data_IF_758571833054
#
_entry.id   IF_758571833054
#
_cell.length_a   1.000
_cell.length_b   1.000
_cell.length_c   1.000
_cell.angle_alpha   90.00
_cell.angle_beta   90.00
_cell.angle_gamma   90.00
#
_symmetry.space_group_name_H-M   'P 1'
#
loop_
_entity.id
_entity.type
_entity.pdbx_description
1 polymer ?
#
# COMPACT_ATOMS: atom_id res chain seq x y z
N UNK A 1 19.90 8.97 -20.85
CA UNK A 1 18.73 8.45 -20.09
C UNK A 1 17.92 8.86 -21.19
N UNK A 2 16.68 8.01 -21.25
CA UNK A 2 15.29 8.22 -21.96
C UNK A 2 14.78 9.14 -20.95
N UNK A 3 14.18 10.90 -21.66
CA UNK A 3 13.75 11.26 -20.86
C UNK A 3 12.25 11.11 -20.12
N UNK A 4 11.81 10.71 -19.74
CA UNK A 4 10.28 10.98 -18.82
C UNK A 4 9.27 11.15 -19.20
N UNK A 5 8.17 11.68 -20.47
CA UNK A 5 7.26 12.59 -20.01
C UNK A 5 6.23 12.31 -20.01
N UNK A 6 5.80 13.67 -19.02
CA UNK A 6 4.22 13.21 -18.00
C UNK A 6 3.00 13.06 -18.83
N UNK A 7 2.49 11.75 -18.74
CA UNK A 7 0.85 11.61 -18.87
C UNK A 7 0.25 12.05 -18.66
N UNK A 8 -0.91 12.38 -19.29
CA UNK A 8 -1.96 13.70 -18.95
C UNK A 8 -2.92 12.62 -18.83
N UNK A 9 -4.07 13.11 -17.75
CA UNK A 9 -5.27 12.24 -17.28
C UNK A 9 -5.93 11.80 -18.51
N UNK A 10 -6.03 12.33 -19.50
CA UNK A 10 -6.70 11.73 -20.52
C UNK A 10 -5.77 10.09 -21.13
N UNK A 11 -4.41 10.18 -21.45
CA UNK A 11 -3.86 9.51 -21.65
C UNK A 11 -3.90 7.97 -20.50
N UNK A 12 -3.67 8.40 -19.16
CA UNK A 12 -3.84 8.00 -17.86
C UNK A 12 -5.17 6.80 -18.14
N UNK A 13 -6.54 7.46 -18.54
CA UNK A 13 -7.70 7.21 -18.43
C UNK A 13 -8.10 6.40 -19.12
N UNK A 14 -7.04 6.50 -20.92
CA UNK A 14 -7.17 5.61 -22.23
C UNK A 14 -6.14 4.06 -21.82
N UNK A 15 -5.53 3.95 -20.83
CA UNK A 15 -5.09 2.77 -20.47
C UNK A 15 -6.29 1.95 -19.53
N UNK A 16 -5.57 0.22 -19.96
CA UNK A 16 -6.77 -0.52 -19.43
C UNK A 16 -6.46 -0.38 -18.09
N UNK A 17 -8.11 -0.66 -17.15
CA UNK A 17 -7.65 -1.10 -15.89
C UNK A 17 -7.45 -2.08 -15.55
N UNK A 18 -6.22 -2.69 -14.49
CA UNK A 18 -6.09 -3.25 -13.68
C UNK A 18 -6.38 -3.57 -12.16
N UNK A 19 -6.64 -4.41 -11.64
CA UNK A 19 -7.05 -5.08 -10.64
C UNK A 19 -6.08 -6.47 -10.29
N UNK A 20 -6.21 -6.26 -8.66
CA UNK A 20 -5.51 -7.29 -8.28
C UNK A 20 -6.71 -8.75 -8.47
N UNK A 21 -6.35 -10.24 -8.89
CA UNK A 21 -7.12 -11.12 -8.77
C UNK A 21 -6.70 -12.31 -8.41
N UNK A 22 -5.55 -12.54 -7.74
CA UNK A 22 -5.19 -13.32 -6.44
C UNK A 22 -5.77 -13.06 -5.26
N UNK A 23 -5.35 -14.00 -4.64
CA UNK A 23 -5.78 -14.52 -3.13
C UNK A 23 -5.42 -13.64 -2.18
N UNK A 24 -6.94 -13.15 -1.82
CA UNK A 24 -7.44 -11.95 -0.97
C UNK A 24 -7.34 -12.49 1.13
N UNK A 25 -6.50 -12.39 1.55
CA UNK A 25 -7.27 -12.87 3.33
C UNK A 25 -7.34 -11.92 4.21
N UNK A 26 -8.67 -11.22 4.42
CA UNK A 26 -9.20 -10.65 5.20
C UNK A 26 -8.95 -11.16 6.77
N UNK A 27 -8.54 -10.07 7.57
CA UNK A 27 -8.20 -10.70 8.72
C UNK A 27 -8.36 -9.58 10.05
N UNK A 28 -9.18 -9.56 11.11
CA UNK A 28 -9.84 -8.69 11.78
C UNK A 28 -9.47 -9.08 13.42
N UNK A 29 -9.95 -8.06 14.70
CA UNK A 29 -9.34 -9.12 15.83
C UNK A 29 -9.58 -10.22 16.55
N UNK A 30 -10.83 -10.62 15.62
CA UNK A 30 -11.47 -11.89 16.27
C UNK A 30 -10.86 -13.28 15.20
N UNK A 31 -9.74 -12.80 14.58
CA UNK A 31 -9.14 -14.08 13.36
C UNK A 31 -7.66 -14.20 14.64
N UNK A 32 -6.95 -15.65 14.18
CA UNK A 32 -5.96 -15.60 14.53
C UNK A 32 -4.74 -15.55 13.35
N UNK A 33 -4.29 -14.21 13.94
CA UNK A 33 -3.49 -12.96 12.46
C UNK A 33 -2.48 -13.92 12.94
N UNK A 34 -1.61 -14.75 13.55
CA UNK A 34 -0.23 -15.82 13.83
C UNK A 34 0.00 -16.14 12.37
N UNK A 35 -0.60 -16.89 12.19
CA UNK A 35 -0.23 -17.68 11.02
C UNK A 35 0.03 -16.72 9.60
N UNK A 36 -0.63 -15.67 9.17
CA UNK A 36 -0.65 -14.92 8.50
C UNK A 36 0.83 -13.95 8.60
N UNK A 37 1.00 -13.67 9.72
CA UNK A 37 2.27 -12.70 10.47
C UNK A 37 3.66 -14.13 10.45
N UNK A 38 3.82 -15.60 10.29
CA UNK A 38 4.39 -16.09 10.09
C UNK A 38 4.41 -16.25 8.59
N UNK A 39 3.99 -16.20 7.99
CA UNK A 39 3.59 -16.23 6.28
C UNK A 39 4.43 -14.74 5.88
N UNK A 40 4.30 -13.63 6.56
CA UNK A 40 4.72 -12.82 6.40
C UNK A 40 6.35 -12.33 6.56
N UNK A 41 6.73 -13.12 7.34
CA UNK A 41 8.37 -13.79 8.01
C UNK A 41 8.75 -13.83 6.47
N UNK A 42 8.55 -14.99 5.79
CA UNK A 42 8.94 -15.63 4.82
C UNK A 42 9.39 -14.40 3.51
N UNK A 43 8.70 -13.49 3.42
CA UNK A 43 8.98 -12.58 2.51
C UNK A 43 10.30 -11.38 2.58
N UNK A 44 11.22 -11.39 2.10
CA UNK A 44 12.39 -10.13 2.25
C UNK A 44 11.94 -8.99 1.45
N UNK A 45 10.66 -9.01 0.80
CA UNK A 45 10.09 -7.70 0.22
C UNK A 45 8.63 -7.88 0.55
N UNK A 46 7.49 -7.19 0.73
CA UNK A 46 6.33 -6.78 0.75
C UNK A 46 5.63 -5.51 0.26
N UNK A 47 4.94 -5.10 -0.64
CA UNK A 47 3.55 -4.49 -0.92
C UNK A 47 3.33 -4.01 0.29
N UNK A 48 3.06 -2.35 1.01
CA UNK A 48 2.48 -1.54 1.69
C UNK A 48 1.63 -0.56 1.78
N UNK A 49 0.33 -0.68 2.27
CA UNK A 49 -0.42 0.76 2.00
C UNK A 49 -1.57 0.77 3.04
N UNK A 50 -2.06 1.60 3.64
CA UNK A 50 -3.28 2.14 4.25
C UNK A 50 -4.23 2.47 4.01
N UNK A 51 -5.39 2.54 4.75
CA UNK A 51 -6.32 3.65 4.51
C UNK A 51 -7.39 3.98 5.56
N UNK A 52 -7.62 5.19 5.80
CA UNK A 52 -7.86 5.79 7.05
C UNK A 52 -9.08 6.36 6.26
N UNK A 53 -10.16 6.40 7.87
CA UNK A 53 -11.77 7.18 7.19
C UNK A 53 -11.57 8.45 7.14
N UNK A 54 -11.89 9.27 5.97
CA UNK A 54 -11.92 10.51 5.73
C UNK A 54 -12.22 11.32 6.96
N UNK A 55 -11.51 12.47 7.22
CA UNK A 55 -12.06 13.41 7.54
C UNK A 55 -12.35 15.05 6.59
N UNK A 56 -13.68 15.56 6.47
CA UNK A 56 -13.78 16.65 6.06
C UNK A 56 -13.66 17.99 7.06
N UNK A 57 -13.67 17.83 8.16
CA UNK A 57 -13.08 18.44 8.92
C UNK A 57 -12.22 19.10 9.74
N UNK A 58 -11.19 20.48 9.54
CA UNK A 58 -10.15 20.21 10.05
C UNK A 58 -10.00 20.04 11.73
N UNK A 59 -9.47 18.71 12.30
CA UNK A 59 -9.21 18.13 13.29
C UNK A 59 -8.08 16.89 13.78
N UNK A 60 -8.08 16.62 14.43
CA UNK A 60 -6.99 15.19 14.82
C UNK A 60 -6.99 14.11 13.65
N UNK A 61 -5.97 13.96 13.31
CA UNK A 61 -5.61 13.09 12.32
C UNK A 61 -6.74 11.70 12.56
N UNK A 62 -7.47 10.70 11.71
CA UNK A 62 -7.74 8.96 12.18
C UNK A 62 -6.64 8.70 12.04
N UNK A 63 -6.66 7.54 13.07
CA UNK A 63 -5.50 6.62 12.86
C UNK A 63 -5.69 5.56 11.60
N UNK A 64 -5.15 4.91 11.00
CA UNK A 64 -5.28 3.98 9.91
C UNK A 64 -6.75 3.15 10.28
N UNK A 65 -7.52 3.00 9.16
CA UNK A 65 -8.80 1.41 9.34
C UNK A 65 -8.33 0.25 8.75
N UNK A 66 -7.53 0.18 7.92
CA UNK A 66 -6.96 -1.17 7.25
C UNK A 66 -5.42 -0.90 7.21
N UNK A 67 -4.88 -2.05 6.84
CA UNK A 67 -3.48 -1.52 6.34
C UNK A 67 -3.04 -2.78 5.66
N UNK A 68 -2.69 -2.87 4.64
CA UNK A 68 -2.50 -4.08 3.21
C UNK A 68 -1.03 -4.58 3.28
N UNK A 69 -0.72 -5.41 3.64
CA UNK A 69 0.54 -6.04 2.89
C UNK A 69 0.43 -7.00 1.15
N UNK A 70 1.24 -6.92 0.70
CA UNK A 70 0.94 -7.48 -0.79
C UNK A 70 2.44 -8.37 -0.48
N UNK A 71 1.79 -10.12 -0.82
CA UNK A 71 3.57 -10.59 -1.03
C UNK A 71 2.97 -10.96 -2.34
N UNK A 72 4.03 -12.09 -2.86
CA UNK A 72 4.41 -12.78 -4.04
C UNK A 72 2.88 -13.44 -4.71
N UNK A 73 2.28 -13.89 -4.02
CA UNK A 73 1.08 -15.14 -4.34
C UNK A 73 -0.66 -14.30 -3.63
N UNK A 74 -0.33 -13.39 -2.37
CA UNK A 74 -1.40 -13.31 -2.07
C UNK A 74 -1.26 -12.33 -1.05
N UNK A 75 -2.41 -11.09 -0.93
CA UNK A 75 -2.73 -9.75 -0.69
C UNK A 75 -3.34 -10.19 0.61
N UNK A 76 -2.62 -9.56 2.24
CA UNK A 76 -3.20 -9.26 3.26
C UNK A 76 -4.07 -7.80 3.47
N UNK A 77 -5.03 -8.16 4.25
CA UNK A 77 -5.97 -6.90 4.83
C UNK A 77 -6.23 -6.86 5.70
N UNK A 78 -5.36 -6.44 6.81
CA UNK A 78 -6.13 -6.45 8.06
C UNK A 78 -6.73 -5.45 8.65
N UNK A 79 -7.88 -5.56 9.02
CA UNK A 79 -8.80 -4.61 9.64
C UNK A 79 -8.52 -4.30 10.96
N UNK A 80 -8.47 -2.88 11.60
CA UNK A 80 -8.35 -2.34 12.73
C UNK A 80 -9.73 -2.21 13.66
N UNK A 81 -9.84 -2.54 14.58
CA UNK A 81 -10.74 -2.65 15.52
C UNK A 81 -10.35 -1.92 16.84
N UNK A 82 -9.42 -2.08 17.28
CA UNK A 82 -8.06 -1.32 18.23
C UNK A 82 -6.93 -2.14 17.78
N UNK A 83 -5.97 -1.59 18.96
CA UNK A 83 -4.35 -1.83 18.68
C UNK A 83 -3.29 -3.08 18.74
N UNK A 84 -4.44 -3.92 18.86
CA UNK A 84 -3.90 -5.58 19.13
C UNK A 84 -3.27 -6.02 18.13
N UNK A 85 -4.08 -6.36 17.23
CA UNK A 85 -3.32 -6.52 15.76
C UNK A 85 -2.23 -5.86 15.35
N UNK A 86 -2.34 -4.14 15.69
CA UNK A 86 -1.16 -3.43 14.79
C UNK A 86 0.15 -3.53 15.78
N UNK A 87 -0.49 -3.93 17.06
CA UNK A 87 1.29 -3.94 18.09
C UNK A 87 2.04 -5.39 17.69
N UNK A 88 1.17 -6.73 17.04
CA UNK A 88 1.67 -7.90 16.56
C UNK A 88 2.31 -7.67 14.96
N UNK A 89 1.80 -6.57 14.06
CA UNK A 89 2.54 -6.30 12.88
C UNK A 89 3.29 -5.44 12.46
N UNK A 90 3.33 -4.80 13.52
CA UNK A 90 4.58 -3.44 13.88
C UNK A 90 6.07 -4.51 14.06
N UNK A 91 5.73 -5.55 14.50
CA UNK A 91 7.06 -6.56 14.42
C UNK A 91 7.54 -6.59 13.28
N UNK A 92 6.46 -6.89 11.97
CA UNK A 92 6.70 -6.91 10.54
C UNK A 92 7.54 -5.53 9.92
N UNK A 93 6.72 -4.72 10.57
CA UNK A 93 7.20 -3.06 9.86
C UNK A 93 8.72 -2.79 10.75
N UNK A 94 8.60 -2.92 11.86
CA UNK A 94 10.27 -2.71 12.37
C UNK A 94 11.36 -4.03 12.46
N UNK A 95 10.77 -5.17 11.45
CA UNK A 95 12.05 -5.98 11.01
C UNK A 95 12.65 -5.40 9.52
N UNK A 96 14.37 -5.16 9.64
CA UNK A 96 15.27 -5.08 8.97
C UNK A 96 15.17 -5.73 7.53
N UNK A 97 14.64 -7.10 7.68
CA UNK A 97 14.97 -8.09 6.74
C UNK A 97 14.08 -7.83 5.98
N UNK A 98 12.75 -7.01 5.98
CA UNK A 98 11.75 -7.17 5.05
C UNK A 98 11.63 -5.73 4.70
N UNK A 99 11.58 -5.52 3.25
CA UNK A 99 11.36 -4.41 2.98
C UNK A 99 10.43 -4.35 2.86
N UNK A 100 9.28 -3.04 2.97
CA UNK A 100 8.23 -2.42 2.73
C UNK A 100 8.56 -1.30 1.16
N UNK A 101 7.37 -1.92 0.54
CA UNK A 101 7.67 -0.55 -0.34
C UNK A 101 5.91 -0.13 -0.64
N UNK A 102 5.86 1.17 -0.52
CA UNK A 102 4.41 1.90 -0.82
C UNK A 102 4.55 3.06 -1.57
N UNK A 103 3.90 4.10 -1.88
CA UNK A 103 3.96 5.30 -2.04
C UNK A 103 3.43 6.31 -0.89
N UNK A 104 4.03 7.36 -0.64
CA UNK A 104 3.95 8.72 0.23
C UNK A 104 3.73 7.92 1.54
N UNK A 105 4.44 6.92 2.03
CA UNK A 105 4.33 6.14 3.10
C UNK A 105 4.85 6.74 4.01
N UNK A 106 5.26 8.05 4.43
CA UNK A 106 5.70 8.32 5.76
C UNK A 106 4.59 9.32 6.60
N UNK A 107 3.48 9.72 6.34
CA UNK A 107 2.43 9.95 6.48
C UNK A 107 1.26 8.65 6.98
N UNK A 108 1.57 7.53 5.89
CA UNK A 108 1.06 6.64 6.48
C UNK A 108 1.68 5.89 7.78
N UNK A 109 3.06 6.16 8.16
CA UNK A 109 4.07 5.94 9.57
C UNK A 109 3.52 6.47 10.53
N UNK A 110 3.61 8.02 10.17
CA UNK A 110 2.88 8.45 11.38
C UNK A 110 1.82 7.98 11.87
N UNK A 111 0.49 8.09 11.32
CA UNK A 111 -0.47 7.57 11.34
C UNK A 111 -0.53 6.62 12.48
N UNK A 112 0.05 5.44 11.77
CA UNK A 112 0.08 4.40 12.64
C UNK A 112 0.61 4.45 14.19
N UNK A 113 1.62 5.25 14.02
CA UNK A 113 2.23 5.61 15.54
C UNK A 113 0.87 6.15 16.28
N UNK A 114 -0.14 6.53 15.89
CA UNK A 114 -1.48 6.75 16.75
C UNK A 114 -1.63 5.57 16.96
N UNK A 115 -1.81 4.18 16.38
CA UNK A 115 -2.27 3.00 17.19
C UNK A 115 -1.48 2.64 18.16
N UNK A 116 -0.02 2.32 17.70
CA UNK A 116 0.89 1.76 19.27
C UNK A 116 2.45 2.24 18.12
N UNK A 117 3.32 3.09 19.23
CA UNK A 117 5.07 3.18 19.20
C UNK A 117 5.32 2.33 18.31
N UNK A 118 6.06 2.17 17.22
CA UNK A 118 7.17 1.12 16.79
C UNK A 118 8.46 2.04 16.09
N UNK A 119 9.58 1.00 15.42
CA UNK A 119 10.38 1.64 14.83
C UNK A 119 10.25 1.22 13.14
N UNK A 120 9.97 2.52 12.57
CA UNK A 120 9.42 1.69 11.07
C UNK A 120 11.22 1.54 10.62
N UNK A 121 11.37 0.51 9.86
CA UNK A 121 12.54 -0.03 9.07
C UNK A 121 12.53 -0.62 8.02
N UNK A 122 13.41 -0.16 7.02
CA UNK A 122 13.21 -1.09 5.64
C UNK A 122 12.18 -0.82 4.80
N UNK A 123 12.03 1.11 5.12
CA UNK A 123 10.70 1.41 4.08
C UNK A 123 11.09 2.11 2.84
N UNK A 124 10.31 1.33 1.32
CA UNK A 124 10.84 2.17 0.44
C UNK A 124 9.39 2.99 -0.36
N UNK A 125 10.20 4.34 -0.42
CA UNK A 125 8.67 5.49 -1.19
C UNK A 125 8.93 5.49 -2.45
N UNK A 126 8.38 4.99 -3.48
CA UNK A 126 8.03 4.83 -4.78
C UNK A 126 8.23 5.74 -5.12
N UNK A 127 7.27 7.39 -4.99
CA UNK A 127 7.10 8.22 -5.12
C UNK A 127 8.70 9.09 -5.16
N UNK A 128 9.53 8.64 -3.82
CA UNK A 128 10.51 9.50 -3.15
C UNK A 128 12.00 9.38 -4.53
N UNK A 129 11.70 7.73 -4.88
CA UNK A 129 12.73 7.07 -5.62
C UNK A 129 12.53 7.58 -7.22
N UNK A 130 11.01 7.71 -7.64
CA UNK A 130 10.72 8.35 -8.92
C UNK A 130 11.25 10.34 -8.94
N UNK A 131 10.78 10.61 -8.09
CA UNK A 131 11.00 12.11 -7.75
C UNK A 131 13.03 12.40 -8.39
N UNK A 132 13.83 11.74 -7.46
CA UNK A 132 15.12 11.45 -7.42
C UNK A 132 15.62 10.53 -8.78
N UNK A 133 15.11 10.32 -9.46
CA UNK A 133 15.42 9.61 -10.87
C UNK A 133 14.78 10.33 -11.90
N UNK A 134 14.04 11.68 -11.54
CA UNK A 134 13.11 12.94 -12.50
C UNK A 134 12.08 12.14 -12.92
N UNK A 135 11.53 11.14 -12.89
CA UNK A 135 10.16 10.73 -13.08
C UNK A 135 9.31 11.80 -12.93
N UNK A 136 8.11 12.01 -13.72
CA UNK A 136 7.33 13.48 -13.54
C UNK A 136 6.14 13.04 -13.14
N UNK A 137 5.91 11.78 -12.62
CA UNK A 137 5.10 11.26 -11.87
C UNK A 137 5.32 11.05 -10.22
N UNK A 138 4.48 10.86 -9.24
CA UNK A 138 4.93 10.19 -7.60
C UNK A 138 3.90 9.93 -6.70
N UNK A 139 2.92 10.02 -7.93
CA UNK A 139 1.82 9.30 -7.23
C UNK A 139 1.21 7.92 -8.20
N UNK A 140 1.02 6.85 -7.01
CA UNK A 140 0.82 5.02 -7.58
C UNK A 140 0.41 5.15 -8.98
N UNK A 141 -1.15 5.84 -8.96
CA UNK A 141 -1.73 5.87 -10.10
C UNK A 141 -0.67 6.25 -11.44
N UNK A 142 -0.05 7.53 -11.20
CA UNK A 142 0.66 8.00 -12.45
C UNK A 142 2.22 7.40 -12.59
N UNK A 143 2.58 6.24 -11.79
CA UNK A 143 3.83 5.46 -11.85
C UNK A 143 3.10 4.56 -12.37
N UNK A 144 2.13 3.65 -11.92
CA UNK A 144 1.24 2.20 -12.58
C UNK A 144 1.35 2.53 -14.28
N UNK A 145 0.51 4.14 -14.38
CA UNK A 145 0.37 4.43 -16.08
C UNK A 145 1.86 4.39 -16.64
N UNK A 146 2.42 5.09 -16.37
CA UNK A 146 3.77 5.40 -16.58
C UNK A 146 5.03 3.73 -17.08
N UNK A 147 4.42 2.71 -15.88
CA UNK A 147 5.49 1.80 -16.04
C UNK A 147 5.10 0.03 -16.17
N UNK A 148 3.53 0.44 -15.91
CA UNK A 148 3.09 -0.56 -15.77
C UNK A 148 1.66 -0.83 -16.95
N UNK A 149 1.92 0.41 -17.48
CA UNK A 149 1.18 0.55 -19.01
C UNK A 149 -0.40 0.44 -18.69
N UNK A 150 -0.62 0.63 -17.54
CA UNK A 150 -1.92 0.63 -16.91
C UNK A 150 -2.49 1.16 -16.20
N UNK A 151 -3.93 1.55 -15.92
CA UNK A 151 -4.70 2.61 -14.95
C UNK A 151 -5.49 1.64 -13.41
N UNK A 152 -5.10 2.53 -12.66
CA UNK A 152 -6.10 1.55 -11.02
C UNK A 152 -6.99 2.67 -11.07
N UNK A 153 -8.20 2.36 -10.01
CA UNK A 153 -9.32 2.84 -9.83
C UNK A 153 -8.67 4.19 -8.78
N UNK A 154 -9.81 4.61 -8.73
CA UNK A 154 -9.77 5.65 -7.53
C UNK A 154 -11.23 5.49 -6.33
N UNK A 155 -12.02 4.50 -6.87
CA UNK A 155 -13.32 4.35 -6.40
C UNK A 155 -13.91 4.21 -5.16
N UNK A 156 -12.95 3.70 -4.46
CA UNK A 156 -12.58 3.22 -3.14
C UNK A 156 -11.96 4.69 -1.98
N UNK A 157 -11.23 5.27 -2.51
CA UNK A 157 -10.10 5.94 -1.88
C UNK A 157 -10.32 7.20 -0.80
N UNK A 158 -11.85 7.64 -0.56
CA UNK A 158 -12.13 8.13 -0.06
C UNK A 158 -13.92 7.68 0.17
N UNK A 159 -13.88 6.00 0.63
CA UNK A 159 -14.75 5.47 1.42
C UNK A 159 -14.67 5.46 2.47
N UNK A 160 -15.77 5.24 3.47
CA UNK A 160 -15.57 4.97 4.88
C UNK A 160 -14.44 3.47 5.50
N UNK A 161 -13.93 3.82 5.64
CA UNK A 161 -12.83 2.52 5.73
C UNK A 161 -13.16 1.93 7.11
N UNK A 162 -14.16 2.53 7.97
CA UNK A 162 -14.01 1.76 9.19
C UNK A 162 -15.35 1.03 9.65
N UNK A 163 -15.79 0.66 8.47
CA UNK A 163 -16.62 -0.01 8.62
C UNK A 163 -16.52 -2.00 9.06
N UNK A 164 -17.40 -2.30 9.92
CA UNK A 164 -17.34 -3.61 10.18
C UNK A 164 -17.10 -4.52 9.06
N UNK A 165 -17.64 -3.98 8.00
CA UNK A 165 -17.54 -5.13 6.83
C UNK A 165 -17.08 -4.28 5.91
N UNK A 166 -16.25 -4.43 4.25
CA UNK A 166 -15.40 -3.91 3.88
C UNK A 166 -16.00 -4.65 2.60
N UNK A 167 -16.68 -3.48 1.64
CA UNK A 167 -17.38 -3.76 0.32
C UNK A 167 -16.29 -4.72 -0.53
N UNK A 168 -16.65 -5.23 -1.77
CA UNK A 168 -15.97 -6.06 -2.66
C UNK A 168 -15.28 -4.38 -3.29
N UNK A 169 -15.57 -4.25 -3.80
CA UNK A 169 -14.97 -2.84 -4.11
C UNK A 169 -13.90 -2.15 -3.33
N UNK A 170 -14.02 -1.93 -2.24
CA UNK A 170 -12.72 -1.43 -1.16
C UNK A 170 -12.08 -2.45 -0.81
N UNK A 171 -12.35 -3.90 -1.18
CA UNK A 171 -11.67 -5.08 -0.82
C UNK A 171 -10.58 -5.18 -2.24
N UNK A 172 -11.35 -5.34 -3.17
CA UNK A 172 -9.76 -5.21 -4.44
C UNK A 172 -9.45 -3.77 -4.85
N UNK A 173 -10.07 -2.71 -4.22
CA UNK A 173 -8.80 -1.77 -4.31
C UNK A 173 -7.85 -1.72 -3.87
N UNK A 174 -7.96 -1.78 -2.50
CA UNK A 174 -7.08 -2.12 -1.26
C UNK A 174 -5.92 -3.11 -1.63
N UNK A 175 -6.69 -4.15 -1.87
CA UNK A 175 -5.85 -5.40 -2.48
C UNK A 175 -4.90 -4.72 -3.33
N UNK A 176 -5.40 -3.96 -4.52
CA UNK A 176 -4.98 -3.67 -5.94
C UNK A 176 -3.16 -2.50 -6.01
N UNK A 177 -3.50 -1.29 -4.46
CA UNK A 177 -2.94 -0.64 -4.41
C UNK A 177 -1.37 -1.08 -3.84
N UNK A 178 -1.51 -2.19 -2.60
CA UNK A 178 -0.73 -2.42 -2.08
C UNK A 178 -0.03 -3.35 -3.42
N UNK A 179 -0.40 -4.52 -4.13
CA UNK A 179 -0.10 -5.12 -4.70
C UNK A 179 0.76 -4.56 -6.18
N UNK A 180 -0.02 -3.60 -6.53
CA UNK A 180 0.53 -2.66 -7.37
C UNK A 180 1.86 -1.96 -7.05
N UNK A 181 2.42 -1.73 -6.15
CA UNK A 181 3.42 -0.98 -5.24
C UNK A 181 4.49 -2.11 -5.47
N UNK A 182 4.26 -3.44 -4.88
CA UNK A 182 5.51 -4.28 -4.77
C UNK A 182 5.77 -4.73 -6.59
N UNK A 183 4.90 -4.60 -7.28
CA UNK A 183 5.07 -4.83 -8.62
C UNK A 183 5.94 -3.63 -9.55
N UNK A 184 5.01 -2.58 -9.06
CA UNK A 184 6.21 -1.52 -9.46
C UNK A 184 7.68 -1.22 -8.81
N UNK A 185 8.03 -1.39 -7.50
CA UNK A 185 9.12 -2.11 -6.93
C UNK A 185 10.09 -2.50 -7.59
N UNK A 186 9.63 -4.05 -8.26
CA UNK A 186 10.70 -5.11 -8.82
C UNK A 186 10.81 -4.10 -9.98
N UNK A 187 9.74 -3.18 -10.86
CA UNK A 187 9.95 -2.73 -12.31
C UNK A 187 11.20 -1.90 -11.79
N UNK A 188 11.04 -1.21 -10.60
CA UNK A 188 11.91 0.04 -10.67
C UNK A 188 13.73 -1.00 -9.73
N UNK A 189 13.29 -1.52 -9.96
CA UNK A 189 14.96 -2.41 -9.37
C UNK A 189 15.20 -3.20 -10.20
N UNK A 190 14.80 -3.48 -11.43
CA UNK A 190 15.23 -4.30 -12.55
C UNK A 190 15.78 -3.31 -13.74
N UNK A 191 15.49 -1.49 -13.37
CA UNK A 191 15.07 -0.51 -14.33
C UNK A 191 16.82 0.03 -13.15
N UNK A 192 17.21 -0.52 -12.54
CA UNK A 192 18.00 0.54 -11.86
C UNK A 192 17.65 1.39 -10.98
N UNK A 193 16.57 1.75 -10.78
CA UNK A 193 16.36 3.19 -10.16
C UNK A 193 16.03 2.97 -8.65
N UNK A 194 16.39 2.18 -7.88
CA UNK A 194 16.80 1.97 -6.34
C UNK A 194 18.18 1.76 -6.23
#
# INVERSE_FOLDING_TARGET
MKKHVKLSKNEINALPLIQYEGDIEILTSKDNIQAAINDLKNYDLIGFDTETKPTFVKGPLNPPSIMQLACDDKVYIFQFDNDEIFKQLSLILSNKNITKCGVSVDRDLIELMYLSPFDPISFVDLGNVARENEIPHHGLRGLVAMFLKHRISKGSQTSDWSKISLSDSQISYAATDAWVSLELFKIFDKNGLL
#
